data_IF_951966496018
#
_entry.id   IF_951966496018
#
_cell.length_a   1.000
_cell.length_b   1.000
_cell.length_c   1.000
_cell.angle_alpha   90.00
_cell.angle_beta   90.00
_cell.angle_gamma   90.00
#
_symmetry.space_group_name_H-M   'P 1'
#
loop_
_entity.id
_entity.type
_entity.pdbx_description
1 polymer ?
#
# COMPACT_ATOMS: atom_id res chain seq x y z
N UNK A 1 16.06 -51.27 -23.12
CA UNK A 1 15.06 -50.71 -23.92
C UNK A 1 13.77 -51.68 -23.09
N UNK A 2 12.93 -51.36 -22.32
CA UNK A 2 11.85 -52.18 -21.82
C UNK A 2 11.18 -52.65 -22.81
N UNK A 3 10.74 -53.69 -23.70
CA UNK A 3 9.59 -53.71 -24.65
C UNK A 3 8.37 -53.81 -23.87
N UNK A 4 6.86 -52.83 -23.95
CA UNK A 4 6.13 -52.77 -23.36
C UNK A 4 5.41 -53.91 -24.47
N UNK A 5 4.87 -54.59 -23.69
CA UNK A 5 3.96 -55.75 -24.43
C UNK A 5 2.85 -55.49 -24.02
N UNK A 6 1.93 -55.21 -25.57
CA UNK A 6 0.91 -54.64 -25.24
C UNK A 6 0.14 -55.88 -24.87
N UNK A 7 -0.84 -56.08 -23.81
CA UNK A 7 -1.67 -56.88 -23.52
C UNK A 7 -2.77 -57.22 -24.35
N UNK A 8 -2.92 -58.49 -24.91
CA UNK A 8 -4.00 -58.45 -26.25
C UNK A 8 -5.53 -58.34 -25.17
N UNK A 9 -6.31 -58.20 -26.72
CA UNK A 9 -7.42 -57.80 -26.31
C UNK A 9 -8.26 -58.91 -25.27
N UNK A 10 -7.75 -60.06 -25.82
CA UNK A 10 -8.39 -61.19 -24.54
C UNK A 10 -8.04 -61.24 -23.33
N UNK A 11 -6.73 -60.81 -22.89
CA UNK A 11 -6.00 -60.47 -22.08
C UNK A 11 -6.72 -59.22 -20.86
N UNK A 12 -7.10 -58.27 -22.07
CA UNK A 12 -7.36 -57.36 -21.03
C UNK A 12 -9.28 -57.62 -20.75
N UNK A 13 -9.82 -58.21 -21.43
CA UNK A 13 -11.06 -58.93 -21.21
C UNK A 13 -10.94 -59.74 -20.05
N UNK A 14 -9.91 -60.63 -19.80
CA UNK A 14 -10.25 -61.25 -18.51
C UNK A 14 -9.60 -60.61 -17.44
N UNK A 15 -8.62 -59.68 -17.73
CA UNK A 15 -8.38 -58.83 -16.20
C UNK A 15 -9.72 -58.30 -16.00
N UNK A 16 -10.29 -57.51 -16.81
CA UNK A 16 -11.31 -56.79 -16.39
C UNK A 16 -12.92 -57.72 -15.60
N UNK A 17 -13.05 -59.11 -16.21
CA UNK A 17 -13.54 -60.00 -15.57
C UNK A 17 -13.11 -60.64 -14.23
N UNK A 18 -11.66 -60.70 -14.17
CA UNK A 18 -10.95 -61.02 -12.63
C UNK A 18 -11.00 -60.25 -11.85
N UNK A 19 -10.93 -58.43 -12.58
CA UNK A 19 -11.25 -57.18 -11.60
C UNK A 19 -12.93 -57.31 -11.07
N UNK A 20 -13.59 -57.80 -11.91
CA UNK A 20 -15.04 -57.63 -11.01
C UNK A 20 -15.67 -58.58 -10.54
N UNK A 21 -15.43 -59.65 -10.70
CA UNK A 21 -15.07 -61.42 -10.12
C UNK A 21 -14.63 -60.92 -8.32
N UNK A 22 -13.40 -60.10 -8.25
CA UNK A 22 -12.68 -59.60 -7.49
C UNK A 22 -13.36 -58.54 -6.32
N UNK A 23 -13.53 -57.69 -7.08
CA UNK A 23 -14.85 -57.07 -6.33
C UNK A 23 -16.29 -57.11 -6.09
N UNK A 24 -16.64 -58.43 -6.67
CA UNK A 24 -17.53 -59.01 -6.68
C UNK A 24 -17.56 -59.96 -4.83
N UNK A 25 -16.59 -60.84 -4.97
CA UNK A 25 -16.45 -61.44 -3.95
C UNK A 25 -15.97 -60.68 -2.37
N UNK A 26 -15.27 -59.73 -2.23
CA UNK A 26 -14.80 -58.30 -1.94
C UNK A 26 -16.07 -58.21 -1.19
N UNK A 27 -17.13 -57.50 -1.99
CA UNK A 27 -18.37 -57.08 -1.62
C UNK A 27 -19.12 -58.19 -0.50
N UNK A 28 -19.27 -59.87 -1.57
CA UNK A 28 -19.82 -60.81 0.02
C UNK A 28 -18.78 -61.04 0.85
N UNK A 29 -17.63 -60.50 0.87
CA UNK A 29 -16.85 -61.12 1.99
C UNK A 29 -16.71 -59.93 3.23
N UNK A 30 -17.60 -58.29 2.79
CA UNK A 30 -17.81 -57.20 3.66
C UNK A 30 -18.50 -58.35 5.10
N UNK A 31 -18.12 -58.10 7.12
CA UNK A 31 -18.83 -57.84 7.30
C UNK A 31 -20.19 -56.82 7.18
N UNK A 32 -21.60 -57.46 7.91
CA UNK A 32 -22.63 -56.63 7.94
C UNK A 32 -22.39 -55.47 8.69
N UNK A 33 -23.18 -54.41 8.76
CA UNK A 33 -22.99 -53.12 9.18
C UNK A 33 -22.93 -53.15 10.92
N UNK A 34 -23.78 -54.48 11.69
CA UNK A 34 -23.82 -54.89 12.63
C UNK A 34 -22.69 -55.30 12.99
N UNK A 35 -21.70 -56.13 12.72
CA UNK A 35 -20.60 -56.68 13.07
C UNK A 35 -20.04 -55.41 14.16
N UNK A 36 -19.37 -56.74 15.34
CA UNK A 36 -19.05 -55.48 16.34
C UNK A 36 -17.30 -54.79 16.20
N UNK A 37 -17.18 -55.13 14.71
CA UNK A 37 -15.88 -54.43 14.70
C UNK A 37 -15.30 -53.57 13.35
N UNK A 38 -17.13 -53.78 12.84
CA UNK A 38 -17.27 -52.49 11.57
C UNK A 38 -18.00 -51.39 13.17
N UNK A 39 -18.56 -51.86 13.48
CA UNK A 39 -19.32 -50.73 14.35
C UNK A 39 -18.44 -50.22 15.39
N UNK A 40 -17.18 -50.62 16.03
CA UNK A 40 -16.35 -50.00 17.10
C UNK A 40 -15.18 -48.91 16.19
N UNK A 41 -15.07 -49.49 14.80
CA UNK A 41 -14.10 -48.90 13.67
C UNK A 41 -14.93 -47.68 13.25
N UNK A 42 -16.39 -47.10 13.44
CA UNK A 42 -17.46 -46.36 12.62
C UNK A 42 -17.24 -45.56 14.07
N UNK A 43 -17.40 -45.80 15.42
CA UNK A 43 -17.46 -45.34 16.82
C UNK A 43 -16.33 -44.38 17.29
N UNK A 44 -14.73 -45.53 16.61
CA UNK A 44 -13.53 -44.38 16.91
C UNK A 44 -13.42 -43.42 15.61
N UNK A 45 -14.17 -43.69 14.38
CA UNK A 45 -13.74 -42.19 13.36
C UNK A 45 -14.88 -41.48 13.91
N UNK A 46 -16.11 -41.80 14.32
CA UNK A 46 -17.00 -40.39 14.81
C UNK A 46 -16.38 -39.45 15.52
N UNK A 47 -15.63 -40.42 16.89
CA UNK A 47 -14.72 -39.81 17.83
C UNK A 47 -13.61 -39.11 16.99
N UNK A 48 -12.66 -39.45 16.08
CA UNK A 48 -11.79 -38.83 15.34
C UNK A 48 -12.33 -36.98 14.93
N UNK A 49 -13.50 -37.78 14.20
CA UNK A 49 -14.31 -36.63 13.26
C UNK A 49 -14.64 -35.31 13.98
N UNK A 50 -15.27 -36.07 15.48
CA UNK A 50 -15.51 -34.76 16.84
C UNK A 50 -14.90 -34.14 17.00
N UNK A 51 -13.32 -34.83 17.73
CA UNK A 51 -12.25 -34.30 18.19
C UNK A 51 -11.34 -33.11 16.95
N UNK A 52 -11.91 -33.48 15.70
CA UNK A 52 -11.12 -32.91 14.63
C UNK A 52 -11.68 -31.59 13.86
N UNK A 53 -13.33 -31.42 14.31
CA UNK A 53 -14.19 -30.61 14.67
C UNK A 53 -14.14 -29.49 15.39
N UNK A 54 -13.99 -29.96 17.33
CA UNK A 54 -13.62 -29.30 18.04
C UNK A 54 -12.49 -28.11 17.74
N UNK A 55 -11.51 -28.53 17.50
CA UNK A 55 -10.06 -28.47 17.24
C UNK A 55 -9.93 -27.56 16.24
N UNK A 56 -10.70 -27.61 14.97
CA UNK A 56 -11.14 -26.35 13.59
C UNK A 56 -11.64 -25.46 14.53
N UNK A 57 -12.90 -25.60 15.13
CA UNK A 57 -13.95 -24.70 15.68
C UNK A 57 -12.65 -23.58 16.52
N UNK A 58 -11.94 -24.01 17.37
CA UNK A 58 -11.31 -23.68 17.56
C UNK A 58 -10.08 -22.17 17.33
N UNK A 59 -9.62 -22.93 16.33
CA UNK A 59 -8.58 -22.75 15.59
C UNK A 59 -9.44 -21.45 14.60
N UNK A 60 -10.50 -21.62 14.11
CA UNK A 60 -11.25 -20.86 13.33
C UNK A 60 -11.77 -19.18 14.35
N UNK A 61 -11.77 -19.79 15.88
CA UNK A 61 -11.97 -18.21 16.44
C UNK A 61 -10.69 -17.72 16.43
N UNK A 62 -9.74 -18.42 16.76
CA UNK A 62 -8.39 -17.67 17.06
C UNK A 62 -7.90 -17.06 16.26
N UNK A 63 -8.61 -17.69 14.99
CA UNK A 63 -8.27 -16.98 13.35
C UNK A 63 -8.72 -15.41 13.53
N UNK A 64 -10.10 -15.81 13.40
CA UNK A 64 -11.08 -14.21 13.65
C UNK A 64 -10.82 -13.47 14.72
N UNK A 65 -10.27 -13.76 15.51
CA UNK A 65 -9.41 -12.88 16.74
C UNK A 65 -8.73 -12.43 16.12
N UNK A 66 -7.36 -13.21 15.63
CA UNK A 66 -5.90 -12.75 14.79
C UNK A 66 -6.52 -11.72 13.83
N UNK A 67 -7.19 -12.25 13.07
CA UNK A 67 -7.58 -11.09 12.03
C UNK A 67 -8.26 -9.75 12.48
N UNK A 68 -9.27 -9.82 13.63
CA UNK A 68 -9.57 -8.64 13.80
C UNK A 68 -8.78 -7.42 14.83
N UNK A 69 -7.83 -8.29 15.22
CA UNK A 69 -6.60 -7.23 15.92
C UNK A 69 -5.82 -7.02 14.77
N UNK A 70 -5.49 -7.79 13.78
CA UNK A 70 -4.43 -7.17 12.52
C UNK A 70 -4.99 -6.13 12.17
N UNK A 71 -6.36 -6.26 11.87
CA UNK A 71 -7.73 -5.29 10.98
C UNK A 71 -7.20 -3.80 12.12
N UNK A 72 -7.22 -4.10 13.07
CA UNK A 72 -7.38 -2.57 13.77
C UNK A 72 -6.04 -1.90 13.88
N UNK A 73 -4.98 -2.92 14.10
CA UNK A 73 -3.36 -2.44 14.51
C UNK A 73 -3.26 -1.54 13.25
N UNK A 74 -4.03 -2.02 11.93
CA UNK A 74 -3.53 -2.09 10.25
C UNK A 74 -4.00 -0.29 10.39
N UNK A 75 -5.41 -0.48 10.79
CA UNK A 75 -6.51 0.58 10.30
C UNK A 75 -5.43 2.16 11.23
N UNK A 76 -5.41 1.69 12.84
CA UNK A 76 -4.35 2.55 13.59
C UNK A 76 -3.11 2.93 13.01
N UNK A 77 -2.26 2.19 12.14
CA UNK A 77 -1.05 2.65 11.45
C UNK A 77 -1.29 3.51 10.09
N UNK A 78 -2.30 3.28 9.47
CA UNK A 78 -2.82 3.68 8.44
C UNK A 78 -3.15 5.33 8.88
N UNK A 79 -4.10 5.04 10.31
CA UNK A 79 -4.57 6.47 10.32
C UNK A 79 -3.48 7.16 10.89
N UNK A 80 -2.27 6.90 11.67
CA UNK A 80 -1.24 7.73 12.26
C UNK A 80 -0.59 8.08 11.17
N UNK A 81 0.14 7.50 10.11
CA UNK A 81 1.15 7.61 9.18
C UNK A 81 0.30 9.02 7.88
N UNK A 82 -1.35 8.63 8.06
CA UNK A 82 -2.20 9.94 7.21
C UNK A 82 -1.80 10.85 8.10
N UNK A 83 -2.21 10.61 9.61
CA UNK A 83 -1.93 12.35 9.84
C UNK A 83 -0.92 12.53 10.01
N UNK A 84 0.44 11.99 10.17
CA UNK A 84 2.09 12.73 9.91
C UNK A 84 2.16 13.17 8.71
N UNK A 85 1.65 12.59 7.01
CA UNK A 85 1.38 12.75 6.00
C UNK A 85 1.04 14.42 5.61
N UNK A 86 -0.12 14.61 6.32
CA UNK A 86 -0.76 15.76 6.47
C UNK A 86 -0.04 16.74 7.13
N UNK A 87 0.37 16.46 8.71
CA UNK A 87 0.78 17.63 9.47
C UNK A 87 2.14 17.79 8.39
N UNK A 88 2.96 16.74 7.68
CA UNK A 88 4.17 17.21 6.65
C UNK A 88 3.87 17.94 5.80
N UNK A 89 2.66 17.80 4.98
CA UNK A 89 2.24 18.88 4.18
C UNK A 89 2.29 20.00 4.70
N UNK A 90 1.15 20.58 5.68
CA UNK A 90 0.77 21.65 6.10
C UNK A 90 2.35 22.22 6.48
N UNK A 91 2.99 21.72 7.31
CA UNK A 91 4.38 22.23 8.06
C UNK A 91 5.37 22.81 5.87
N UNK A 92 5.61 22.25 5.21
CA UNK A 92 5.82 22.09 3.83
C UNK A 92 5.19 23.04 3.38
N UNK A 93 3.60 23.54 3.32
CA UNK A 93 2.87 24.64 2.87
C UNK A 93 3.18 26.12 3.71
N UNK A 94 3.16 25.72 4.98
CA UNK A 94 3.57 26.87 5.63
C UNK A 94 4.74 27.59 5.96
N UNK A 95 6.17 25.98 5.41
CA UNK A 95 7.47 27.17 5.43
C UNK A 95 7.41 28.07 3.68
N UNK A 96 6.71 27.12 2.83
CA UNK A 96 6.90 27.99 1.88
C UNK A 96 6.26 29.41 1.53
N UNK A 97 5.24 29.44 2.16
CA UNK A 97 4.49 30.89 2.31
C UNK A 97 5.28 31.33 2.96
N UNK A 98 5.98 31.45 4.06
CA UNK A 98 6.89 31.89 4.83
C UNK A 98 7.93 32.62 4.06
N UNK A 99 8.72 31.87 3.30
CA UNK A 99 9.31 32.12 1.88
C UNK A 99 9.10 33.27 1.25
N UNK A 100 8.13 32.62 0.60
CA UNK A 100 7.51 33.58 -0.66
C UNK A 100 7.12 35.16 -0.06
N UNK A 101 6.67 35.08 1.10
CA UNK A 101 6.13 36.33 2.19
C UNK A 101 7.89 36.98 2.42
N UNK A 102 8.74 36.45 2.51
CA UNK A 102 10.12 37.10 3.08
C UNK A 102 10.89 37.45 1.53
N UNK A 103 10.95 36.62 0.48
CA UNK A 103 11.34 37.26 -1.13
C UNK A 103 10.43 38.49 -1.11
N UNK A 104 8.82 38.86 -1.01
CA UNK A 104 8.11 39.65 -1.25
C UNK A 104 8.70 40.71 -0.48
N UNK A 105 9.16 40.84 0.56
CA UNK A 105 9.28 41.89 1.35
C UNK A 105 10.75 42.45 0.91
N UNK A 106 11.63 41.36 0.51
CA UNK A 106 12.92 41.49 0.39
C UNK A 106 13.09 42.55 -1.26
N UNK A 107 11.96 42.09 -1.97
CA UNK A 107 11.91 43.13 -3.05
C UNK A 107 11.22 44.44 -2.66
N UNK A 108 10.45 44.49 -2.04
CA UNK A 108 9.56 45.52 -1.76
C UNK A 108 10.64 46.76 -1.29
N UNK A 109 11.18 46.12 -0.22
CA UNK A 109 12.75 47.04 0.28
C UNK A 109 13.71 47.33 -1.00
N UNK A 110 13.97 46.93 -1.70
CA UNK A 110 14.83 47.20 -2.87
C UNK A 110 14.39 48.07 -3.47
N UNK A 111 13.36 47.58 -4.05
CA UNK A 111 12.08 48.73 -4.82
C UNK A 111 12.06 49.78 -4.38
N UNK A 112 11.86 50.10 -2.69
CA UNK A 112 11.76 51.39 -2.00
C UNK A 112 13.34 52.08 -2.10
N UNK A 113 14.13 51.32 -1.69
CA UNK A 113 15.45 52.21 -1.71
C UNK A 113 15.73 52.56 -3.15
N UNK A 114 15.64 51.97 -4.08
CA UNK A 114 15.70 52.47 -5.37
C UNK A 114 15.10 53.49 -6.12
N UNK A 115 13.79 53.47 -5.13
CA UNK A 115 12.69 54.79 -5.70
C UNK A 115 12.98 55.76 -5.01
N UNK A 116 13.91 55.30 -3.67
CA UNK A 116 14.49 56.91 -2.85
C UNK A 116 15.92 57.35 -3.55
N UNK A 117 16.59 56.36 -4.08
CA UNK A 117 17.32 56.97 -4.56
C UNK A 117 17.71 57.45 -5.94
N UNK A 118 16.49 57.41 -6.67
CA UNK A 118 16.34 57.61 -7.66
C UNK A 118 15.66 59.34 -7.43
N UNK A 119 14.64 59.35 -6.22
CA UNK A 119 14.34 60.78 -6.17
C UNK A 119 15.56 61.84 -5.44
N UNK A 120 16.43 61.36 -4.57
CA UNK A 120 17.67 61.88 -4.66
C UNK A 120 18.14 62.40 -5.81
N UNK A 121 18.44 61.65 -6.55
CA UNK A 121 19.36 62.12 -7.89
C UNK A 121 18.42 63.20 -8.57
N UNK A 122 17.09 62.78 -8.55
CA UNK A 122 16.60 63.67 -9.71
C UNK A 122 16.63 65.37 -8.79
N UNK A 123 16.41 65.18 -7.45
CA UNK A 123 17.13 66.30 -6.76
C UNK A 123 17.82 67.14 -6.81
N UNK A 124 19.22 66.68 -7.03
CA UNK A 124 19.78 66.82 -7.39
C UNK A 124 20.63 67.55 -8.99
N UNK A 125 19.87 66.60 -9.58
CA UNK A 125 19.27 67.23 -11.27
C UNK A 125 18.66 68.30 -11.10
N UNK A 126 17.72 68.71 -10.59
CA UNK A 126 17.27 69.76 -10.54
C UNK A 126 18.12 70.61 -9.91
N UNK A 127 18.54 70.95 -8.83
CA UNK A 127 19.49 71.68 -7.85
C UNK A 127 20.07 72.36 -8.79
N UNK A 128 21.06 71.34 -9.40
CA UNK A 128 21.96 71.98 -10.53
C UNK A 128 21.35 72.66 -11.85
N UNK A 129 20.42 72.04 -12.54
CA UNK A 129 20.23 72.72 -13.28
C UNK A 129 19.48 74.37 -13.10
N UNK A 130 19.12 74.29 -12.12
CA UNK A 130 18.42 75.69 -11.51
C UNK A 130 19.50 76.67 -11.17
N UNK A 131 20.81 75.95 -11.07
CA UNK A 131 22.00 77.13 -10.46
C UNK A 131 22.49 77.41 -11.73
N UNK A 132 22.58 76.44 -13.18
CA UNK A 132 22.99 76.62 -14.12
C UNK A 132 21.87 77.87 -14.79
N UNK A 133 20.43 77.71 -14.82
CA UNK A 133 20.00 78.84 -15.43
C UNK A 133 20.24 80.16 -14.49
N UNK A 134 20.46 80.58 -13.51
CA UNK A 134 21.14 81.92 -12.60
C UNK A 134 22.40 82.30 -12.66
N UNK A 135 23.23 81.32 -13.73
CA UNK A 135 24.25 82.13 -14.28
C UNK A 135 24.10 83.26 -14.92
N UNK A 136 24.42 84.25 -15.00
CA UNK A 136 24.12 85.96 -15.89
C UNK A 136 25.26 85.26 -17.03
N UNK A 137 24.37 85.93 -18.00
CA UNK A 137 25.57 85.60 -19.70
C UNK A 137 26.94 85.52 -19.68
N UNK A 138 27.51 84.79 -19.72
CA UNK A 138 28.63 84.78 -20.08
C UNK A 138 29.24 85.89 -20.92
N UNK A 139 29.63 87.35 -20.50
CA UNK A 139 30.29 88.04 -21.72
C UNK A 139 31.11 87.43 -22.24
N UNK A 140 31.12 87.54 -23.86
CA UNK A 140 31.89 87.09 -24.67
C UNK A 140 32.98 87.86 -25.22
N UNK A 141 34.06 88.04 -24.50
CA UNK A 141 35.43 88.35 -24.83
C UNK A 141 35.95 87.65 -25.69
N UNK A 142 36.37 88.73 -26.69
CA UNK A 142 36.45 88.78 -28.17
C UNK A 142 37.26 87.99 -28.84
#
# INVERSE_FOLDING_TARGET
MAIYREKDVFERRNAANDAKKALLEKYKARPAADDPAVVARQAERKAILEARAIREAEKEKLRQERLAREAIEKAEREAKAEAERLAAEEAAQAEAKAREAEEADRISRVLSDEAERKAKRDARYAARKARGKRMPPSANFG
#
